data_IF_326485218559
#
_entry.id   IF_326485218559
#
_cell.length_a   1.000
_cell.length_b   1.000
_cell.length_c   1.000
_cell.angle_alpha   90.00
_cell.angle_beta   90.00
_cell.angle_gamma   90.00
#
_symmetry.space_group_name_H-M   'P 1'
#
loop_
_entity.id
_entity.type
_entity.pdbx_description
1 polymer ?
#
# COMPACT_ATOMS: atom_id res chain seq x y z
N UNK A 1 32.52 -54.57 60.57
CA UNK A 1 30.92 -54.67 59.79
C UNK A 1 29.80 -54.35 60.79
N UNK A 2 29.25 -52.60 60.26
CA UNK A 2 28.06 -53.01 60.97
C UNK A 2 27.54 -51.68 60.06
N UNK A 3 26.68 -52.71 59.09
CA UNK A 3 25.62 -51.43 58.33
C UNK A 3 24.80 -50.25 58.89
N UNK A 4 25.01 -49.16 58.50
CA UNK A 4 23.84 -48.29 59.13
C UNK A 4 22.96 -48.16 57.94
N UNK A 5 21.70 -47.98 58.44
CA UNK A 5 20.29 -47.65 57.74
C UNK A 5 20.35 -46.23 58.07
N UNK A 6 20.15 -45.57 57.01
CA UNK A 6 19.30 -44.04 56.37
C UNK A 6 18.44 -44.42 56.14
N UNK A 7 17.13 -43.85 56.98
CA UNK A 7 16.28 -43.82 57.12
C UNK A 7 15.60 -42.21 56.49
N UNK A 8 15.54 -41.93 55.45
CA UNK A 8 14.82 -40.61 55.28
C UNK A 8 13.73 -40.66 55.10
N UNK A 9 13.51 -39.05 55.76
CA UNK A 9 12.26 -38.50 55.98
C UNK A 9 11.69 -38.06 55.03
N UNK A 10 10.64 -38.36 54.26
CA UNK A 10 10.18 -37.37 53.19
C UNK A 10 9.25 -36.11 54.51
N UNK A 11 9.38 -35.43 54.37
CA UNK A 11 8.18 -33.97 54.47
C UNK A 11 7.56 -33.67 53.21
N UNK A 12 6.73 -34.31 53.13
CA UNK A 12 5.44 -33.69 52.03
C UNK A 12 4.70 -32.43 52.58
N UNK A 13 5.46 -31.34 52.01
CA UNK A 13 4.70 -29.68 51.94
C UNK A 13 4.12 -29.48 51.49
N UNK A 14 2.40 -29.37 51.69
CA UNK A 14 1.38 -29.45 50.83
C UNK A 14 1.31 -27.83 50.56
N UNK A 15 1.65 -27.43 49.42
CA UNK A 15 1.27 -25.98 48.87
C UNK A 15 -0.18 -26.19 48.38
N UNK A 16 -0.87 -25.11 48.98
CA UNK A 16 -2.32 -24.94 49.01
C UNK A 16 -1.96 -24.03 47.84
N UNK A 17 -2.12 -24.00 46.74
CA UNK A 17 -2.34 -23.30 45.51
C UNK A 17 -3.67 -22.83 45.27
N UNK A 18 -3.58 -21.51 46.80
CA UNK A 18 -4.82 -20.25 45.92
C UNK A 18 -4.74 -19.75 44.78
N UNK A 19 -6.00 -20.33 43.59
CA UNK A 19 -6.70 -20.05 42.28
C UNK A 19 -7.04 -18.78 42.94
N UNK A 20 -6.41 -17.33 42.69
CA UNK A 20 -6.67 -16.22 42.54
C UNK A 20 -7.29 -16.37 40.93
N UNK A 21 -8.80 -16.08 41.12
CA UNK A 21 -9.59 -15.59 39.60
C UNK A 21 -9.24 -14.66 39.51
N UNK A 22 -8.50 -14.42 38.32
CA UNK A 22 -8.27 -13.68 37.46
C UNK A 22 -9.64 -13.84 36.92
N UNK A 23 -10.28 -12.20 37.02
CA UNK A 23 -11.66 -12.22 36.83
C UNK A 23 -11.23 -11.81 35.13
N UNK A 24 -12.08 -12.59 34.11
CA UNK A 24 -11.61 -13.15 32.79
C UNK A 24 -11.85 -11.16 32.41
N UNK A 25 -10.53 -11.21 31.78
CA UNK A 25 -10.92 -10.15 30.96
C UNK A 25 -10.94 -10.46 29.45
N UNK A 26 -12.38 -9.81 29.28
CA UNK A 26 -12.64 -10.05 28.01
C UNK A 26 -11.83 -9.35 26.90
N UNK A 27 -11.84 -10.76 26.38
CA UNK A 27 -11.21 -10.34 24.80
C UNK A 27 -11.84 -9.26 23.72
N UNK A 28 -11.63 -8.16 23.56
CA UNK A 28 -11.87 -7.00 22.94
C UNK A 28 -12.55 -7.49 22.15
N UNK A 29 -11.79 -8.37 20.95
CA UNK A 29 -11.87 -8.59 19.54
C UNK A 29 -12.96 -9.95 19.70
N UNK A 30 -13.21 -10.85 20.64
CA UNK A 30 -14.20 -11.81 21.15
C UNK A 30 -15.81 -11.25 20.52
N UNK A 31 -16.10 -11.82 19.38
CA UNK A 31 -17.36 -11.89 18.74
C UNK A 31 -17.49 -10.45 17.65
N UNK A 32 -16.05 -10.45 16.83
CA UNK A 32 -15.96 -9.64 15.73
C UNK A 32 -16.03 -10.25 14.65
N UNK A 33 -16.96 -10.38 14.28
CA UNK A 33 -17.74 -11.28 12.45
C UNK A 33 -16.75 -11.15 11.88
N UNK A 34 -16.06 -12.08 11.60
CA UNK A 34 -14.87 -12.07 10.45
C UNK A 34 -15.50 -13.02 8.64
N UNK A 35 -15.14 -11.44 8.02
CA UNK A 35 -15.43 -12.49 6.24
C UNK A 35 -14.98 -13.53 5.82
N UNK A 36 -15.28 -14.55 5.26
CA UNK A 36 -14.18 -14.96 4.25
C UNK A 36 -13.60 -14.13 3.60
N UNK A 37 -12.52 -14.28 3.16
CA UNK A 37 -11.92 -13.64 2.20
C UNK A 37 -11.99 -14.01 0.76
N UNK A 38 -12.66 -13.47 -0.22
CA UNK A 38 -12.46 -14.09 -2.10
C UNK A 38 -11.60 -15.07 -2.18
N UNK A 39 -11.32 -15.97 -2.71
CA UNK A 39 -10.37 -16.46 -3.00
C UNK A 39 -10.41 -16.74 -4.99
N UNK A 40 -9.21 -16.97 -5.19
CA UNK A 40 -9.09 -16.91 -6.64
C UNK A 40 -10.04 -18.08 -7.43
N UNK A 41 -10.47 -17.69 -8.48
CA UNK A 41 -12.04 -18.38 -8.88
C UNK A 41 -10.99 -18.93 -10.36
N UNK A 42 -9.87 -18.73 -10.55
CA UNK A 42 -9.19 -19.56 -11.85
C UNK A 42 -8.60 -18.28 -12.73
N UNK A 43 -7.98 -19.10 -14.11
CA UNK A 43 -7.13 -18.04 -14.73
C UNK A 43 -8.13 -17.36 -15.55
N UNK A 44 -6.99 -16.43 -16.16
CA UNK A 44 -7.74 -15.73 -17.38
C UNK A 44 -6.86 -14.79 -18.13
N UNK A 45 -7.11 -14.66 -19.02
CA UNK A 45 -6.34 -14.18 -20.43
C UNK A 45 -7.05 -12.79 -21.14
N UNK A 46 -7.11 -12.10 -19.91
CA UNK A 46 -8.12 -10.60 -20.42
C UNK A 46 -6.81 -9.65 -21.27
N UNK A 47 -5.77 -9.89 -21.19
CA UNK A 47 -4.46 -8.88 -21.75
C UNK A 47 -3.30 -9.57 -22.42
N UNK A 48 -2.17 -9.19 -23.00
CA UNK A 48 -0.86 -9.52 -22.98
C UNK A 48 -0.37 -8.33 -22.71
N UNK A 49 1.43 -8.42 -22.13
CA UNK A 49 2.32 -6.91 -21.82
C UNK A 49 3.15 -6.73 -22.98
N UNK A 50 3.16 -5.22 -23.39
CA UNK A 50 4.43 -5.52 -24.25
C UNK A 50 5.13 -4.30 -23.01
N UNK A 51 6.84 -4.47 -23.64
CA UNK A 51 7.67 -3.66 -23.29
C UNK A 51 7.87 -2.31 -23.53
N UNK A 52 7.61 -1.63 -23.33
CA UNK A 52 8.05 -0.29 -23.94
C UNK A 52 8.82 0.52 -23.29
N UNK A 53 9.53 0.48 -22.04
CA UNK A 53 10.68 1.13 -21.77
C UNK A 53 11.84 0.85 -21.25
N UNK A 54 12.92 0.66 -21.19
CA UNK A 54 14.14 -0.21 -20.80
C UNK A 54 15.90 0.41 -20.21
N UNK A 55 16.20 0.51 -19.28
CA UNK A 55 17.15 1.24 -19.22
C UNK A 55 17.64 2.55 -18.12
N UNK A 56 16.23 1.79 -17.52
CA UNK A 56 15.51 2.90 -15.99
C UNK A 56 16.42 2.25 -15.05
N UNK A 57 16.48 3.03 -13.88
CA UNK A 57 17.15 2.60 -12.74
C UNK A 57 16.21 2.24 -11.80
N UNK A 58 15.68 1.40 -11.22
CA UNK A 58 14.24 0.76 -10.71
C UNK A 58 13.18 1.51 -10.23
N UNK A 59 12.41 1.80 -11.27
CA UNK A 59 11.09 2.02 -11.52
C UNK A 59 10.44 2.24 -10.24
N UNK A 60 9.91 3.11 -9.60
CA UNK A 60 9.35 3.09 -8.57
C UNK A 60 7.45 3.15 -8.95
N UNK A 61 7.04 4.04 -10.04
CA UNK A 61 6.26 4.59 -10.43
C UNK A 61 6.14 5.01 -12.04
N UNK A 62 5.10 4.39 -12.54
CA UNK A 62 4.98 5.45 -14.19
C UNK A 62 3.37 5.84 -14.06
N UNK A 63 3.32 7.16 -15.39
CA UNK A 63 2.13 7.77 -14.98
C UNK A 63 2.38 8.80 -16.02
N UNK A 64 1.18 9.29 -16.81
CA UNK A 64 0.89 10.45 -17.57
C UNK A 64 0.70 11.58 -17.19
N UNK A 65 1.22 12.92 -17.45
CA UNK A 65 0.68 14.41 -16.92
C UNK A 65 -0.26 14.86 -17.54
N UNK A 66 -1.50 15.43 -16.97
CA UNK A 66 -2.34 16.24 -17.90
C UNK A 66 -1.72 17.07 -18.47
N UNK A 67 -2.14 17.43 -19.84
CA UNK A 67 -1.46 18.15 -20.79
C UNK A 67 -0.21 17.44 -21.86
N UNK A 68 0.40 16.22 -21.26
CA UNK A 68 1.38 15.45 -21.71
C UNK A 68 1.25 14.14 -22.10
N UNK A 69 -0.01 13.79 -22.58
CA UNK A 69 -0.70 12.59 -23.45
C UNK A 69 0.39 11.18 -23.93
N UNK A 70 1.57 12.21 -24.68
CA UNK A 70 2.46 11.45 -25.49
C UNK A 70 3.51 10.83 -24.83
N UNK A 71 3.74 11.13 -23.54
CA UNK A 71 4.89 11.04 -22.76
C UNK A 71 4.26 10.18 -21.56
N UNK A 72 5.65 8.99 -21.40
CA UNK A 72 5.13 8.09 -19.93
C UNK A 72 5.88 8.82 -18.94
N UNK A 73 5.38 9.37 -17.44
CA UNK A 73 6.48 10.12 -16.85
C UNK A 73 6.87 8.78 -15.70
N UNK A 74 8.24 8.80 -15.22
CA UNK A 74 8.28 8.08 -14.41
C UNK A 74 9.60 8.23 -13.60
N UNK A 75 9.02 7.63 -12.13
CA UNK A 75 9.81 7.58 -11.16
C UNK A 75 11.19 6.81 -10.92
N UNK A 76 12.61 7.31 -10.82
CA UNK A 76 13.42 6.05 -10.31
C UNK A 76 13.63 6.25 -8.93
N UNK A 77 13.74 5.16 -8.56
CA UNK A 77 14.27 4.79 -6.66
C UNK A 77 15.21 5.73 -6.38
N UNK A 78 16.05 6.28 -7.14
CA UNK A 78 17.51 6.84 -6.84
C UNK A 78 17.14 8.44 -6.87
N UNK A 79 16.12 8.57 -7.02
CA UNK A 79 15.73 10.04 -7.18
C UNK A 79 15.48 11.22 -8.60
N UNK A 80 15.29 10.61 -9.56
CA UNK A 80 15.38 11.04 -10.55
C UNK A 80 13.70 11.12 -11.20
N UNK A 81 13.14 11.98 -11.40
CA UNK A 81 11.78 11.95 -12.26
C UNK A 81 12.37 11.81 -13.56
N UNK A 82 11.67 11.13 -14.46
CA UNK A 82 12.09 11.15 -15.81
C UNK A 82 10.88 11.24 -16.49
N UNK A 83 11.21 11.87 -17.96
CA UNK A 83 9.84 12.09 -18.90
C UNK A 83 10.34 11.39 -20.03
N UNK A 84 9.77 9.83 -20.20
CA UNK A 84 9.90 9.22 -21.56
C UNK A 84 9.02 9.63 -22.83
N UNK A 85 9.30 9.89 -23.57
CA UNK A 85 8.40 10.08 -25.36
C UNK A 85 9.32 9.79 -26.21
N UNK A 86 8.80 9.36 -27.76
CA UNK A 86 9.23 8.56 -28.40
C UNK A 86 10.21 8.20 -28.26
N UNK A 87 10.68 7.16 -27.15
CA UNK A 87 11.83 6.14 -27.37
C UNK A 87 12.87 7.27 -27.02
N UNK A 88 12.92 8.15 -25.92
CA UNK A 88 13.79 9.32 -25.84
C UNK A 88 13.44 9.66 -24.26
N UNK A 89 14.54 9.50 -23.42
CA UNK A 89 14.67 9.90 -22.49
C UNK A 89 15.21 11.22 -21.86
N UNK A 90 14.63 11.96 -20.82
CA UNK A 90 14.76 13.43 -19.95
C UNK A 90 14.39 13.39 -18.87
N UNK A 91 15.60 13.63 -18.08
CA UNK A 91 14.98 14.01 -16.42
C UNK A 91 15.08 15.37 -16.50
N UNK A 92 13.68 15.01 -15.44
CA UNK A 92 12.89 16.98 -15.65
C UNK A 92 13.33 17.01 -13.95
N UNK A 93 13.50 15.96 -13.20
CA UNK A 93 13.80 16.39 -11.46
C UNK A 93 15.31 15.70 -11.27
N UNK A 94 16.01 16.11 -10.64
CA UNK A 94 17.13 15.56 -10.17
C UNK A 94 17.05 15.35 -8.38
N UNK A 95 16.75 14.41 -7.43
CA UNK A 95 16.93 14.55 -6.48
C UNK A 95 17.87 13.58 -5.68
N UNK A 96 18.64 13.01 -6.71
CA UNK A 96 19.38 11.97 -6.65
C UNK A 96 20.58 12.48 -5.00
N UNK A 97 20.89 13.68 -4.67
CA UNK A 97 21.80 14.03 -3.48
C UNK A 97 21.28 14.28 -2.23
N UNK A 98 19.66 14.45 -2.01
CA UNK A 98 18.71 14.47 -1.02
C UNK A 98 17.59 13.01 -0.55
N UNK A 99 18.11 12.03 -1.32
CA UNK A 99 17.38 10.46 -1.64
C UNK A 99 18.17 9.75 -0.75
N UNK A 100 17.78 8.69 -0.07
CA UNK A 100 18.51 7.54 0.73
C UNK A 100 17.73 6.33 -0.20
N UNK A 101 18.64 5.74 -0.86
CA UNK A 101 18.19 4.14 -1.61
C UNK A 101 18.28 3.33 -0.41
N UNK A 102 17.24 2.13 -0.31
CA UNK A 102 17.05 1.13 0.43
C UNK A 102 16.45 0.08 -0.74
N UNK A 103 15.59 -0.95 0.34
CA UNK A 103 15.15 -1.98 -0.09
C UNK A 103 14.00 -1.32 -0.50
N UNK A 104 12.88 -0.53 0.67
CA UNK A 104 11.65 0.33 0.29
C UNK A 104 12.24 2.29 0.38
N UNK A 105 13.35 2.45 1.08
CA UNK A 105 13.26 3.88 0.49
C UNK A 105 13.75 4.31 -0.47
N UNK A 106 13.62 5.70 -1.29
CA UNK A 106 13.53 6.25 -2.31
C UNK A 106 12.80 7.38 -2.81
N UNK A 107 13.03 7.18 -3.89
CA UNK A 107 11.69 8.47 -4.28
C UNK A 107 10.46 7.55 -4.92
N UNK A 108 9.44 7.88 -4.28
CA UNK A 108 8.41 6.65 -4.23
C UNK A 108 6.96 6.78 -4.53
N UNK A 109 6.46 8.16 -4.38
CA UNK A 109 5.58 8.73 -4.63
C UNK A 109 5.53 10.22 -5.69
N UNK A 110 4.81 10.19 -6.85
CA UNK A 110 4.13 11.79 -7.83
C UNK A 110 3.36 11.63 -8.05
N UNK A 111 2.54 12.88 -7.37
CA UNK A 111 1.08 13.30 -8.17
C UNK A 111 0.99 14.38 -8.88
N UNK A 112 0.41 14.35 -9.78
CA UNK A 112 0.26 15.92 -10.79
C UNK A 112 -0.91 16.21 -9.70
N UNK A 113 -1.10 17.75 -9.93
CA UNK A 113 -2.15 18.99 -9.82
C UNK A 113 -2.85 18.08 -10.68
N UNK A 114 -4.35 18.40 -10.56
CA UNK A 114 -5.57 18.06 -11.64
C UNK A 114 -4.87 19.01 -13.03
N UNK A 115 -4.72 20.59 -12.42
CA UNK A 115 -4.53 21.50 -13.46
C UNK A 115 -3.25 21.58 -13.87
N UNK A 116 -2.48 20.56 -13.41
CA UNK A 116 -1.18 20.51 -14.31
C UNK A 116 -0.79 21.19 -15.33
N UNK A 117 -1.44 20.94 -16.13
CA UNK A 117 -1.55 21.40 -17.55
C UNK A 117 -1.30 22.95 -17.71
N UNK A 118 -1.74 23.96 -16.67
CA UNK A 118 -1.83 24.94 -16.88
C UNK A 118 -0.92 25.67 -15.62
N UNK A 119 -1.17 24.94 -14.79
CA UNK A 119 -0.24 25.45 -13.31
C UNK A 119 1.12 24.72 -12.71
N UNK A 120 1.29 23.64 -13.56
CA UNK A 120 2.55 23.09 -13.58
C UNK A 120 3.36 22.57 -12.36
N UNK A 121 2.01 22.32 -11.71
CA UNK A 121 2.39 21.60 -9.84
C UNK A 121 2.57 20.53 -10.11
N UNK A 122 3.56 19.67 -9.19
CA UNK A 122 3.16 18.39 -8.91
C UNK A 122 3.90 18.36 -7.67
N UNK A 123 4.01 17.05 -7.23
CA UNK A 123 4.38 16.57 -5.71
C UNK A 123 5.24 15.75 -5.85
N UNK A 124 5.65 15.57 -4.62
CA UNK A 124 7.16 14.19 -5.16
C UNK A 124 6.99 13.77 -3.35
N UNK A 125 6.74 12.60 -3.23
CA UNK A 125 7.79 11.77 -1.68
C UNK A 125 8.38 10.82 -2.21
N UNK A 126 9.53 10.94 -1.03
CA UNK A 126 11.06 10.55 -1.36
C UNK A 126 11.60 9.92 0.22
N UNK A 127 12.27 9.59 0.50
CA UNK A 127 12.95 9.12 1.72
C UNK A 127 14.40 10.16 2.17
N UNK A 128 14.91 10.85 2.40
CA UNK A 128 15.73 12.07 2.81
C UNK A 128 17.17 11.38 3.03
N UNK A 129 18.23 12.07 2.94
CA UNK A 129 19.10 11.46 3.30
C UNK A 129 19.30 10.95 5.02
N UNK A 130 18.21 11.60 5.78
CA UNK A 130 18.44 11.26 7.03
C UNK A 130 17.18 9.50 7.08
N UNK A 131 16.81 9.24 6.03
CA UNK A 131 15.71 8.22 6.07
C UNK A 131 14.24 8.59 6.03
N UNK A 132 14.04 10.11 6.75
CA UNK A 132 12.53 10.92 6.96
C UNK A 132 12.16 11.14 5.34
N UNK A 133 10.88 10.11 5.75
CA UNK A 133 9.71 10.82 4.61
C UNK A 133 9.35 12.22 4.29
N UNK A 134 9.52 12.66 3.17
CA UNK A 134 8.69 14.38 2.90
C UNK A 134 8.35 14.16 1.43
N UNK A 135 7.11 14.97 1.93
CA UNK A 135 6.26 15.48 0.81
C UNK A 135 6.30 16.67 0.61
N UNK A 136 6.55 17.01 -0.84
CA UNK A 136 6.96 18.51 -1.54
C UNK A 136 6.52 18.90 -2.71
N UNK A 137 6.23 20.32 -2.62
CA UNK A 137 5.11 20.64 -4.15
C UNK A 137 6.42 21.26 -4.93
N UNK A 138 6.63 20.57 -5.93
CA UNK A 138 7.23 21.43 -7.08
C UNK A 138 6.60 21.95 -8.66
N UNK A 139 7.19 23.26 -8.90
CA UNK A 139 6.90 23.94 -9.82
C UNK A 139 8.29 23.94 -11.10
N UNK A 140 7.80 23.60 -12.25
CA UNK A 140 8.75 23.71 -13.26
C UNK A 140 10.04 23.48 -12.91
N UNK A 141 10.00 21.88 -12.19
CA UNK A 141 11.03 21.01 -11.83
C UNK A 141 11.84 21.70 -10.61
N UNK A 142 11.39 22.84 -9.92
CA UNK A 142 11.99 23.17 -8.63
C UNK A 142 11.20 23.39 -7.18
N UNK A 143 12.05 22.41 -6.53
CA UNK A 143 10.36 22.75 -5.05
C UNK A 143 10.28 24.19 -4.78
N UNK A 144 8.89 24.64 -4.28
CA UNK A 144 8.51 25.31 -3.77
C UNK A 144 7.84 25.19 -2.30
N UNK A 145 7.49 24.17 -1.67
CA UNK A 145 6.95 24.26 -0.49
C UNK A 145 6.85 22.93 -0.53
N UNK A 146 7.46 22.74 1.39
CA UNK A 146 7.45 21.36 2.14
C UNK A 146 5.95 21.55 2.66
N UNK A 147 5.77 20.36 2.12
CA UNK A 147 3.85 19.64 3.07
C UNK A 147 4.28 19.04 4.49
N UNK A 148 5.04 17.77 4.48
CA UNK A 148 5.09 16.79 5.19
C UNK A 148 6.48 16.20 5.59
N UNK A 149 6.85 16.44 6.86
CA UNK A 149 8.13 16.06 7.21
C UNK A 149 7.68 14.83 7.93
N UNK A 150 8.31 13.48 8.36
CA UNK A 150 7.75 12.38 9.23
C UNK A 150 9.04 11.59 9.24
N UNK A 151 9.84 11.29 10.51
CA UNK A 151 10.87 10.25 10.71
C UNK A 151 10.40 9.18 10.67
N UNK A 152 11.54 8.22 10.14
CA UNK A 152 11.03 7.29 9.49
C UNK A 152 12.25 6.13 10.68
N UNK A 153 11.56 5.49 11.52
CA UNK A 153 12.45 4.43 12.33
C UNK A 153 12.97 3.61 12.27
N UNK A 154 12.47 2.59 11.22
CA UNK A 154 13.26 1.96 10.18
C UNK A 154 13.21 2.11 8.86
N UNK A 155 13.73 0.99 7.92
CA UNK A 155 13.92 1.22 6.53
C UNK A 155 13.12 0.83 5.50
N UNK A 156 12.46 0.04 6.05
CA UNK A 156 10.77 -0.89 5.58
C UNK A 156 9.25 0.10 6.20
N UNK A 157 8.58 -0.55 5.67
CA UNK A 157 6.97 0.29 5.60
C UNK A 157 6.99 1.80 5.33
N UNK A 158 7.75 2.21 4.19
CA UNK A 158 7.97 3.54 3.95
C UNK A 158 6.31 4.30 3.01
N UNK A 159 6.01 3.14 2.60
CA UNK A 159 4.76 3.62 1.88
C UNK A 159 4.95 4.53 1.26
N UNK A 160 4.42 5.57 0.72
CA UNK A 160 4.59 7.08 -0.03
C UNK A 160 4.23 7.24 -0.93
N UNK A 161 2.89 6.26 -2.24
CA UNK A 161 2.68 6.79 -2.61
C UNK A 161 1.39 7.95 -2.66
N UNK A 162 1.36 9.08 -3.66
CA UNK A 162 0.81 10.17 -3.66
C UNK A 162 -0.55 9.85 -4.98
N UNK A 163 -1.68 10.64 -4.39
CA UNK A 163 -2.75 10.73 -5.51
C UNK A 163 -3.50 11.71 -5.43
N UNK A 164 -4.38 11.99 -6.04
CA UNK A 164 -5.44 13.08 -5.73
C UNK A 164 -6.38 12.29 -5.23
N UNK A 165 -7.27 12.71 -4.48
CA UNK A 165 -8.81 12.15 -4.84
C UNK A 165 -9.70 12.83 -5.43
N UNK A 166 -10.96 12.37 -5.60
CA UNK A 166 -12.13 12.65 -5.96
C UNK A 166 -12.62 14.46 -5.35
N UNK A 167 -12.38 14.23 -4.61
CA UNK A 167 -12.47 15.60 -3.39
C UNK A 167 -11.17 16.92 -4.08
N UNK A 168 -10.30 16.20 -4.68
CA UNK A 168 -9.39 17.45 -4.63
C UNK A 168 -8.03 17.35 -4.02
N UNK A 169 -8.39 16.37 -2.74
CA UNK A 169 -7.43 16.54 -1.50
C UNK A 169 -5.93 15.89 -2.21
N UNK A 170 -4.91 16.09 -1.88
CA UNK A 170 -3.90 15.04 -2.00
C UNK A 170 -3.99 14.47 -0.71
N UNK A 171 -3.21 13.28 -1.37
CA UNK A 171 -3.38 12.01 -0.57
C UNK A 171 -2.01 11.34 -0.60
N UNK A 172 -1.52 10.94 0.64
CA UNK A 172 -0.67 9.89 0.85
C UNK A 172 -0.77 8.56 1.58
N UNK A 173 -0.35 7.92 1.43
CA UNK A 173 -0.37 6.45 2.39
C UNK A 173 0.98 6.35 3.12
N UNK A 174 1.25 6.29 4.12
CA UNK A 174 1.88 6.16 5.12
C UNK A 174 1.96 4.72 5.42
N UNK A 175 3.39 3.87 5.48
CA UNK A 175 3.36 2.62 6.36
C UNK A 175 3.58 3.15 7.94
N UNK A 176 3.77 1.74 9.00
CA UNK A 176 3.73 2.18 10.46
C UNK A 176 5.29 2.45 10.35
N UNK A 177 6.08 2.62 10.01
CA UNK A 177 7.57 2.90 9.93
C UNK A 177 8.41 1.60 10.39
N UNK A 178 7.95 0.48 10.16
CA UNK A 178 8.44 -0.69 10.55
C UNK A 178 8.73 -1.29 11.68
N UNK A 179 8.93 -2.74 11.95
CA UNK A 179 9.37 -3.28 12.95
C UNK A 179 7.97 -4.77 13.37
N UNK A 180 8.13 -5.86 13.78
CA UNK A 180 7.42 -6.78 13.83
C UNK A 180 5.83 -6.50 14.52
N UNK A 181 4.77 -6.32 14.04
CA UNK A 181 3.83 -6.05 14.88
C UNK A 181 3.57 -5.07 15.71
N UNK A 182 3.86 -4.13 14.99
CA UNK A 182 3.68 -2.38 14.93
C UNK A 182 4.17 -2.27 16.66
N UNK A 183 5.43 -2.29 17.27
CA UNK A 183 5.29 -2.17 18.67
C UNK A 183 5.22 -0.88 19.40
N UNK A 184 4.85 0.11 18.46
CA UNK A 184 4.41 1.08 19.27
C UNK A 184 3.55 1.62 18.64
N UNK A 185 2.56 0.66 18.21
CA UNK A 185 1.36 0.86 17.58
C UNK A 185 1.01 2.33 16.67
N UNK A 186 1.57 2.63 16.38
CA UNK A 186 1.87 3.92 15.21
C UNK A 186 0.57 3.88 14.62
N UNK A 187 0.25 2.74 13.95
CA UNK A 187 -1.12 3.03 12.63
C UNK A 187 -2.57 3.02 13.52
N UNK A 188 -2.26 2.46 15.00
CA UNK A 188 -3.48 2.80 15.84
C UNK A 188 -3.43 4.16 16.72
N UNK A 189 -2.10 4.85 16.41
CA UNK A 189 -2.44 6.57 17.14
C UNK A 189 -2.68 7.36 16.24
N UNK A 190 -4.24 8.07 16.77
CA UNK A 190 -4.26 8.74 15.91
C UNK A 190 -3.57 10.41 15.96
N UNK A 191 -2.21 10.36 16.84
CA UNK A 191 -1.63 11.63 16.83
C UNK A 191 0.11 11.26 16.55
N UNK A 192 -0.12 9.84 15.61
CA UNK A 192 1.20 9.83 14.70
C UNK A 192 0.88 9.78 13.42
N UNK A 193 1.44 9.50 12.30
CA UNK A 193 1.41 9.82 11.06
C UNK A 193 1.53 8.57 9.89
N UNK A 194 2.36 7.61 11.12
CA UNK A 194 3.08 6.43 10.43
C UNK A 194 1.79 5.46 10.17
N UNK A 195 1.20 4.27 9.41
CA UNK A 195 0.68 3.61 9.55
C UNK A 195 -1.06 4.06 9.09
N UNK A 196 -1.64 4.74 8.41
CA UNK A 196 -2.30 5.81 7.81
C UNK A 196 -3.09 6.30 6.58
N UNK A 197 -3.72 6.44 6.07
CA UNK A 197 -4.18 7.03 4.83
C UNK A 197 -4.67 8.56 5.42
N UNK A 198 -3.24 9.75 4.44
CA UNK A 198 -3.49 10.79 5.28
C UNK A 198 -3.94 11.85 3.76
N UNK A 199 -4.54 12.75 4.29
CA UNK A 199 -5.28 14.33 3.05
C UNK A 199 -5.01 15.05 3.55
N UNK A 200 -4.51 15.86 2.71
CA UNK A 200 -4.34 17.69 2.91
C UNK A 200 -5.01 18.41 1.24
N UNK A 201 -5.53 19.68 1.90
CA UNK A 201 -5.87 20.41 0.99
C UNK A 201 -4.39 20.97 0.40
N UNK A 202 -3.83 21.24 -0.63
CA UNK A 202 -2.70 21.64 -1.17
C UNK A 202 -2.68 23.11 -2.14
N UNK A 203 -3.90 23.71 -2.15
CA UNK A 203 -4.90 25.07 -2.37
C UNK A 203 -5.12 25.94 -0.79
N UNK A 204 -5.40 25.06 0.14
CA UNK A 204 -5.89 26.05 1.06
C UNK A 204 -4.62 25.82 2.35
N UNK A 205 -4.94 25.59 3.68
CA UNK A 205 -4.11 25.95 4.69
C UNK A 205 -3.21 24.42 4.97
N UNK A 206 -2.94 23.15 4.23
CA UNK A 206 -2.38 22.17 3.80
C UNK A 206 -2.22 21.72 4.89
N UNK A 207 -3.47 21.46 5.84
CA UNK A 207 -3.66 20.92 7.28
C UNK A 207 -3.57 19.14 6.93
N UNK A 208 -3.03 18.66 7.28
CA UNK A 208 -2.95 16.89 7.02
C UNK A 208 -4.07 16.21 7.90
N UNK A 209 -4.97 15.69 7.53
CA UNK A 209 -5.95 14.90 7.72
C UNK A 209 -5.69 13.46 8.03
N UNK A 210 -6.24 12.83 8.73
CA UNK A 210 -5.97 11.17 8.70
C UNK A 210 -7.27 10.52 8.13
N UNK A 211 -7.60 10.38 7.52
CA UNK A 211 -8.36 9.40 6.84
C UNK A 211 -8.80 7.87 6.86
N UNK A 212 -7.99 7.46 7.25
CA UNK A 212 -7.81 5.95 7.63
C UNK A 212 -6.85 5.37 8.48
N UNK A 213 -6.65 4.60 9.77
CA UNK A 213 -5.87 4.08 10.44
C UNK A 213 -5.96 2.60 10.37
N UNK A 214 -4.42 1.70 10.97
CA UNK A 214 -4.54 0.70 10.83
C UNK A 214 -4.32 -0.02 9.42
N UNK A 215 -2.77 0.62 9.06
CA UNK A 215 -2.47 0.31 7.52
C UNK A 215 -1.08 -0.05 8.45
N UNK A 216 -0.62 -0.85 7.53
CA UNK A 216 0.77 -1.61 7.75
C UNK A 216 1.28 -0.90 6.85
N UNK A 217 1.58 -1.29 5.53
CA UNK A 217 2.63 -0.87 4.36
C UNK A 217 1.92 -0.41 3.19
N UNK A 218 0.54 0.74 2.90
CA UNK A 218 -0.14 0.64 2.08
C UNK A 218 0.77 1.11 1.02
N UNK A 219 1.22 0.36 -0.18
CA UNK A 219 2.18 0.47 -1.04
C UNK A 219 2.02 1.03 -2.02
N UNK A 220 0.50 1.16 -2.95
CA UNK A 220 -0.17 1.54 -3.60
C UNK A 220 -1.27 1.94 -3.68
N UNK A 221 -2.01 3.21 -3.61
CA UNK A 221 -3.30 2.89 -4.12
C UNK A 221 -4.21 3.64 -4.70
N UNK A 222 -5.38 3.35 -5.36
CA UNK A 222 -6.37 4.37 -6.29
C UNK A 222 -7.33 4.89 -6.02
N UNK A 223 -8.01 5.68 -6.21
CA UNK A 223 -9.17 6.32 -6.19
C UNK A 223 -10.17 5.38 -7.31
N UNK A 224 -11.16 5.02 -7.29
CA UNK A 224 -12.48 5.01 -8.28
C UNK A 224 -13.62 5.88 -7.98
N UNK A 225 -13.00 7.37 -8.89
CA UNK A 225 -14.10 8.49 -8.31
C UNK A 225 -15.11 8.26 -8.95
N UNK A 226 -15.90 7.46 -9.61
CA UNK A 226 -17.40 7.08 -9.81
C UNK A 226 -17.62 6.49 -8.45
N UNK A 227 -17.17 6.34 -7.72
CA UNK A 227 -18.01 5.29 -6.85
C UNK A 227 -17.22 6.11 -5.40
N UNK A 228 -17.14 6.84 -5.12
CA UNK A 228 -15.90 7.51 -4.13
C UNK A 228 -14.91 6.74 -3.42
N UNK A 229 -14.36 5.81 -3.37
CA UNK A 229 -14.07 4.29 -3.09
C UNK A 229 -12.46 4.82 -3.53
N UNK A 230 -11.72 3.83 -2.18
CA UNK A 230 -10.35 3.86 -2.58
C UNK A 230 -10.16 2.38 -2.25
N UNK A 231 -8.91 2.17 -3.27
CA UNK A 231 -7.89 1.18 -3.10
C UNK A 231 -6.90 1.03 -3.37
N UNK A 232 -6.82 -0.07 -1.87
CA UNK A 232 -5.36 -0.03 -1.04
C UNK A 232 -4.50 -1.70 -1.33
N UNK A 233 -3.36 -1.86 -2.08
CA UNK A 233 -2.89 -2.73 -1.72
C UNK A 233 -1.85 -2.71 -0.34
N UNK A 234 -2.36 -3.05 1.05
CA UNK A 234 -1.21 -3.00 2.42
C UNK A 234 -0.90 -4.28 2.40
N UNK A 235 0.57 -4.30 2.34
CA UNK A 235 1.52 -5.06 2.08
C UNK A 235 1.75 -5.78 3.79
N UNK A 236 1.15 -7.28 4.23
CA UNK A 236 1.03 -8.14 5.25
C UNK A 236 2.45 -8.31 5.71
N UNK A 237 2.48 -8.85 7.00
CA UNK A 237 3.97 -9.63 7.36
C UNK A 237 4.25 -10.58 6.97
N UNK A 238 3.86 -11.55 7.57
CA UNK A 238 3.99 -13.03 7.43
C UNK A 238 3.51 -14.07 6.51
N UNK A 239 1.86 -14.22 6.51
CA UNK A 239 1.39 -14.88 6.23
C UNK A 239 0.20 -14.46 4.54
N UNK A 240 -0.34 -13.07 5.23
CA UNK A 240 -1.29 -12.78 3.91
C UNK A 240 -1.37 -11.53 3.41
N UNK A 241 -1.88 -10.87 2.14
CA UNK A 241 -1.17 -9.74 1.34
C UNK A 241 -2.93 -9.15 1.29
N UNK A 242 -3.19 -8.06 1.38
CA UNK A 242 -4.78 -7.60 1.65
C UNK A 242 -4.88 -6.53 0.10
N UNK A 243 -6.02 -6.60 0.22
CA UNK A 243 -6.58 -5.49 -0.33
C UNK A 243 -7.66 -4.68 -0.09
N UNK A 244 -7.39 -3.52 0.20
CA UNK A 244 -9.15 -2.78 0.72
C UNK A 244 -9.48 -2.06 -0.13
N UNK A 245 -10.62 -2.02 0.19
CA UNK A 245 -11.92 -1.06 -0.30
C UNK A 245 -12.65 -0.29 0.18
N UNK A 246 -12.25 1.04 0.46
CA UNK A 246 -12.84 1.90 1.56
C UNK A 246 -13.73 3.43 0.75
N UNK A 247 -15.23 3.26 1.38
CA UNK A 247 -15.36 4.70 0.77
C UNK A 247 -15.33 5.41 1.67
N UNK A 248 -14.24 6.80 1.02
CA UNK A 248 -14.62 7.76 2.43
C UNK A 248 -15.68 8.85 2.20
N UNK A 249 -15.99 8.99 3.27
CA UNK A 249 -17.20 10.05 3.62
C UNK A 249 -16.50 11.16 4.19
N UNK A 250 -17.02 12.25 3.45
CA UNK A 250 -16.40 13.69 4.34
C UNK A 250 -17.39 13.61 5.82
N UNK A 251 -16.33 14.46 6.56
CA UNK A 251 -16.38 14.74 8.17
C UNK A 251 -16.87 13.93 8.97
N UNK A 252 -16.71 12.00 8.57
CA UNK A 252 -17.07 11.02 9.22
C UNK A 252 -15.66 10.33 9.94
N UNK A 253 -15.44 9.91 11.36
CA UNK A 253 -14.61 9.77 11.85
C UNK A 253 -13.23 8.47 10.60
N UNK A 254 -12.06 8.65 11.31
CA UNK A 254 -11.04 7.73 10.06
C UNK A 254 -11.87 6.32 10.45
N UNK A 255 -11.77 5.33 9.11
CA UNK A 255 -11.97 4.21 9.43
C UNK A 255 -10.89 3.30 9.50
N UNK A 256 -10.93 2.18 10.42
CA UNK A 256 -10.07 1.51 10.69
C UNK A 256 -9.82 0.16 9.86
N UNK A 257 -8.59 -0.37 9.81
CA UNK A 257 -8.37 -1.53 8.76
C UNK A 257 -7.45 -3.06 9.40
N UNK A 258 -7.48 -2.42 10.86
CA UNK A 258 -7.33 -3.45 11.66
C UNK A 258 -5.83 -4.03 12.13
N UNK A 259 -4.82 -3.19 11.10
CA UNK A 259 -3.45 -3.80 11.73
C UNK A 259 -2.93 -2.64 13.18
N UNK A 260 -2.60 -3.66 13.80
CA UNK A 260 -1.56 -4.90 14.09
C UNK A 260 -2.26 -5.82 14.53
N UNK A 261 -3.61 -5.90 14.98
CA UNK A 261 -4.30 -6.87 15.57
C UNK A 261 -5.32 -7.89 14.33
N UNK A 262 -4.95 -7.74 13.40
CA UNK A 262 -5.43 -8.37 12.22
C UNK A 262 -4.32 -8.33 11.22
N UNK A 263 -3.90 -9.32 10.10
CA UNK A 263 -3.06 -9.40 9.03
C UNK A 263 -4.27 -10.19 7.68
N UNK A 264 -4.68 -9.62 6.94
CA UNK A 264 -5.82 -9.82 6.37
C UNK A 264 -7.21 -9.90 7.50
N UNK A 265 -7.74 -11.34 7.49
CA UNK A 265 -9.12 -11.60 8.35
C UNK A 265 -8.34 -12.42 9.57
N UNK A 266 -7.28 -12.88 9.53
CA UNK A 266 -6.74 -13.28 10.58
C UNK A 266 -6.16 -12.45 12.05
N UNK A 267 -6.01 -12.90 13.36
CA UNK A 267 -5.53 -12.06 14.27
C UNK A 267 -4.42 -12.63 14.54
N UNK A 268 -3.53 -11.90 14.66
CA UNK A 268 -1.82 -11.88 14.63
C UNK A 268 -2.03 -12.79 16.28
N UNK A 269 -2.86 -12.52 16.94
CA UNK A 269 -2.60 -13.00 18.38
C UNK A 269 -1.21 -12.36 19.18
N UNK A 270 -0.35 -11.78 18.40
CA UNK A 270 1.19 -11.07 19.27
C UNK A 270 1.05 -9.64 19.27
N UNK A 271 1.49 -9.09 20.04
CA UNK A 271 1.56 -7.77 20.53
C UNK A 271 -0.12 -7.55 21.10
N UNK A 272 0.02 -6.04 21.04
CA UNK A 272 -1.36 -5.26 21.34
C UNK A 272 -2.29 -5.54 20.61
N UNK A 273 -3.12 -5.67 20.78
CA UNK A 273 -4.40 -5.90 19.69
C UNK A 273 -5.97 -4.76 19.64
N UNK A 274 -5.65 -3.94 21.17
CA UNK A 274 -6.53 -3.04 21.19
C UNK A 274 -6.59 -2.73 19.88
N UNK A 275 -7.74 -2.27 19.19
CA UNK A 275 -8.16 -0.95 17.98
C UNK A 275 -8.72 0.28 18.42
N UNK A 276 -7.98 1.80 17.92
CA UNK A 276 -8.95 2.47 17.69
C UNK A 276 -10.21 2.49 18.00
N UNK A 277 -10.82 3.85 18.23
CA UNK A 277 -12.12 3.69 18.01
C UNK A 277 -12.40 4.02 16.03
N UNK A 278 -13.38 3.78 15.63
CA UNK A 278 -13.78 3.46 14.21
C UNK A 278 -14.55 2.29 13.70
N UNK A 279 -14.85 2.43 12.67
CA UNK A 279 -15.62 0.91 11.78
C UNK A 279 -14.32 0.18 10.81
N UNK A 280 -14.82 -0.64 11.55
CA UNK A 280 -13.46 -1.51 11.36
C UNK A 280 -13.71 -2.02 9.93
N UNK A 281 -12.66 -2.29 8.82
CA UNK A 281 -13.01 -2.33 7.57
C UNK A 281 -11.82 -3.54 7.34
N UNK A 282 -12.77 -4.64 6.49
CA UNK A 282 -12.30 -5.95 5.84
C UNK A 282 -11.91 -6.15 4.48
N UNK A 283 -10.62 -6.06 4.21
CA UNK A 283 -9.88 -6.61 2.87
C UNK A 283 -10.94 -7.41 1.86
N UNK A 284 -11.04 -6.99 0.79
CA UNK A 284 -12.15 -7.44 -0.21
C UNK A 284 -11.34 -8.52 -0.73
N UNK A 285 -10.01 -8.80 -0.70
CA UNK A 285 -9.72 -9.72 -1.35
C UNK A 285 -7.97 -10.25 -0.44
N UNK A 286 -7.67 -11.26 -0.04
CA UNK A 286 -6.65 -11.27 0.37
C UNK A 286 -5.86 -12.40 -0.68
N UNK A 287 -4.42 -12.63 -0.68
CA UNK A 287 -3.51 -13.82 -1.10
C UNK A 287 -2.31 -14.30 0.27
N UNK A 288 -2.12 -15.93 0.10
CA UNK A 288 -0.96 -15.90 1.01
C UNK A 288 0.31 -16.11 0.47
N UNK A 289 1.17 -15.83 1.49
CA UNK A 289 2.85 -15.83 0.47
C UNK A 289 3.08 -17.33 -0.19
N UNK A 290 2.27 -18.30 -0.52
CA UNK A 290 2.64 -19.62 -1.00
C UNK A 290 2.23 -18.76 -2.73
N UNK A 291 1.69 -17.52 -3.15
CA UNK A 291 1.12 -16.69 -4.29
C UNK A 291 2.23 -15.65 -4.70
N UNK A 292 2.43 -14.98 -3.77
CA UNK A 292 3.27 -13.34 -3.80
C UNK A 292 3.46 -13.12 -2.30
N UNK A 293 4.47 -12.16 -2.17
CA UNK A 293 5.08 -11.83 -0.88
C UNK A 293 5.17 -10.53 -0.54
N UNK A 294 3.85 -9.47 -1.68
CA UNK A 294 4.52 -8.30 -1.60
C UNK A 294 3.57 -7.49 -2.43
N UNK A 295 2.07 -7.18 -1.63
CA UNK A 295 1.24 -6.83 -2.51
C UNK A 295 1.76 -5.94 -3.32
N UNK A 296 1.33 -5.36 -4.37
CA UNK A 296 1.55 -4.33 -5.20
C UNK A 296 0.38 -2.69 -5.19
N UNK A 297 -0.61 -3.48 -5.00
CA UNK A 297 -1.75 -2.93 -5.44
C UNK A 297 -2.18 -2.06 -7.00
N UNK A 298 -3.10 -1.48 -7.33
CA UNK A 298 -3.00 -1.23 -8.48
C UNK A 298 -4.42 -0.04 -9.05
N UNK A 299 -5.17 -0.35 -10.03
CA UNK A 299 -6.04 0.44 -10.31
C UNK A 299 -7.50 -0.32 -10.76
N UNK A 300 -8.86 0.53 -10.68
CA UNK A 300 -10.26 0.45 -11.27
C UNK A 300 -10.00 0.27 -12.72
N UNK A 301 -10.06 -0.51 -13.48
CA UNK A 301 -9.51 -0.43 -15.04
C UNK A 301 -11.13 0.58 -15.80
N UNK A 302 -11.03 1.39 -16.30
CA UNK A 302 -11.86 2.23 -17.16
C UNK A 302 -11.44 2.53 -18.40
N UNK A 303 -11.01 2.14 -18.88
CA UNK A 303 -10.22 1.73 -20.62
C UNK A 303 -11.25 1.32 -21.12
N UNK A 304 -11.07 1.61 -22.45
CA UNK A 304 -11.62 0.62 -23.45
C UNK A 304 -11.55 -0.52 -24.66
N UNK A 305 -9.76 -0.15 -24.54
CA UNK A 305 -9.30 -1.42 -25.41
C UNK A 305 -9.51 -2.61 -24.57
N UNK A 306 -9.23 -3.15 -23.47
CA UNK A 306 -9.27 -4.24 -22.70
C UNK A 306 -11.28 -4.80 -22.15
N UNK A 307 -11.97 -4.80 -23.12
CA UNK A 307 -13.16 -4.81 -22.10
C UNK A 307 -13.52 -6.25 -21.33
N UNK A 308 -12.36 -7.30 -21.01
CA UNK A 308 -12.69 -8.10 -19.75
C UNK A 308 -12.16 -8.05 -18.60
N UNK A 309 -11.60 -6.55 -18.71
CA UNK A 309 -11.26 -5.75 -17.61
C UNK A 309 -11.90 -5.01 -17.05
N UNK A 310 -13.03 -4.39 -18.03
CA UNK A 310 -13.95 -3.04 -17.56
C UNK A 310 -14.45 -3.43 -16.41
N UNK A 311 -14.16 -2.52 -15.53
CA UNK A 311 -14.79 -2.17 -14.47
C UNK A 311 -13.72 -3.12 -13.06
N UNK A 312 -13.00 -4.13 -13.14
CA UNK A 312 -11.97 -4.91 -12.57
C UNK A 312 -11.20 -3.99 -11.73
N UNK A 313 -10.89 -4.18 -10.54
CA UNK A 313 -9.69 -3.73 -9.78
C UNK A 313 -8.37 -4.62 -10.38
N UNK A 314 -7.37 -4.50 -11.12
CA UNK A 314 -6.52 -4.92 -11.73
C UNK A 314 -5.28 -4.69 -10.43
N UNK A 315 -4.39 -5.59 -9.71
CA UNK A 315 -3.50 -5.48 -8.91
C UNK A 315 -2.32 -6.39 -9.12
N UNK A 316 -1.46 -6.45 -8.60
CA UNK A 316 -0.53 -7.28 -8.99
C UNK A 316 0.61 -7.53 -7.90
N UNK A 317 1.46 -8.36 -7.33
CA UNK A 317 2.55 -8.38 -6.33
C UNK A 317 3.85 -8.79 -7.21
N UNK A 318 5.05 -7.90 -6.26
CA UNK A 318 6.39 -7.49 -6.09
C UNK A 318 7.25 -8.89 -6.72
N UNK A 319 7.24 -9.51 -5.80
CA UNK A 319 7.75 -11.49 -5.92
C UNK A 319 7.66 -11.80 -6.66
N UNK A 320 6.73 -12.31 -6.70
CA UNK A 320 5.96 -13.40 -7.68
C UNK A 320 5.74 -12.92 -9.19
N UNK A 321 5.26 -11.23 -9.81
CA UNK A 321 4.89 -10.64 -10.60
C UNK A 321 4.04 -11.14 -11.40
N UNK A 322 3.42 -12.13 -10.01
CA UNK A 322 1.53 -12.23 -10.84
C UNK A 322 0.69 -10.84 -10.85
N UNK A 323 -0.28 -11.35 -11.96
CA UNK A 323 -1.34 -10.00 -12.03
C UNK A 323 -2.55 -10.96 -11.96
N UNK A 324 -3.33 -9.93 -11.47
CA UNK A 324 -4.75 -10.30 -10.99
C UNK A 324 -5.75 -9.44 -11.22
N UNK A 325 -6.86 -9.94 -11.40
CA UNK A 325 -8.25 -9.26 -11.39
C UNK A 325 -9.35 -9.08 -10.86
N UNK A 326 -9.57 -8.21 -10.20
CA UNK A 326 -11.33 -8.99 -9.58
C UNK A 326 -12.23 -7.84 -9.78
N UNK A 327 -13.66 -8.27 -9.26
CA UNK A 327 -14.56 -7.45 -9.58
C UNK A 327 -15.22 -7.17 -8.16
N UNK A 328 -15.62 -5.95 -7.65
CA UNK A 328 -16.36 -5.64 -6.61
C UNK A 328 -17.43 -6.08 -6.65
N UNK A 329 -17.96 -6.59 -5.60
CA UNK A 329 -19.34 -6.96 -5.14
C UNK A 329 -20.00 -5.41 -4.64
N UNK A 330 -21.51 -5.14 -5.09
CA UNK A 330 -22.25 -4.22 -4.55
C UNK A 330 -22.06 -3.93 -3.29
N UNK A 331 -21.81 -4.91 -2.09
CA UNK A 331 -21.26 -4.64 -0.47
C UNK A 331 -20.45 -5.44 -0.12
N UNK A 332 -19.11 -4.56 -0.31
CA UNK A 332 -17.94 -5.07 0.36
C UNK A 332 -16.70 -6.36 0.02
N UNK A 333 -17.63 -7.33 -0.63
CA UNK A 333 -16.58 -8.30 -0.97
C UNK A 333 -16.30 -8.06 -2.54
N UNK A 334 -14.90 -8.54 -2.68
CA UNK A 334 -14.68 -9.25 -4.24
C UNK A 334 -15.68 -10.04 -4.54
N UNK A 335 -16.45 -10.41 -5.86
CA UNK A 335 -17.13 -11.19 -6.60
C UNK A 335 -16.93 -12.55 -7.12
N UNK A 336 -15.56 -12.16 -7.53
CA UNK A 336 -14.28 -12.71 -8.64
C UNK A 336 -13.04 -12.51 -9.28
N UNK A 337 -12.20 -13.13 -8.16
CA UNK A 337 -10.98 -12.90 -8.15
C UNK A 337 -10.16 -14.05 -9.44
N UNK A 338 -9.20 -13.32 -10.33
CA UNK A 338 -8.75 -14.27 -11.59
C UNK A 338 -7.43 -13.60 -11.14
N UNK A 339 -6.74 -15.09 -11.68
CA UNK A 339 -5.20 -14.81 -11.48
C UNK A 339 -5.02 -14.68 -13.55
N UNK A 340 -4.50 -13.81 -13.54
CA UNK A 340 -4.27 -13.21 -15.32
C UNK A 340 -2.84 -13.96 -15.96
N UNK A 341 -3.09 -14.38 -17.32
CA UNK A 341 -2.00 -15.08 -17.52
C UNK A 341 -0.57 -14.43 -17.59
N UNK A 342 -0.55 -13.09 -18.05
CA UNK A 342 0.28 -12.03 -18.07
C UNK A 342 0.76 -12.06 -16.63
N UNK A 343 2.39 -11.73 -16.43
CA UNK A 343 3.12 -10.94 -15.28
C UNK A 343 4.31 -10.04 -15.68
N UNK A 344 4.65 -9.13 -14.68
CA UNK A 344 5.20 -8.46 -14.79
C UNK A 344 6.47 -8.65 -13.53
N UNK A 345 7.17 -9.11 -13.50
CA UNK A 345 8.69 -9.23 -12.91
C UNK A 345 8.99 -8.11 -11.95
N UNK A 346 9.47 -8.13 -10.62
CA UNK A 346 9.34 -7.12 -9.65
C UNK A 346 8.68 -5.29 -9.90
N UNK A 347 7.05 -5.85 -10.21
CA UNK A 347 6.35 -5.12 -10.35
C UNK A 347 6.11 -3.92 -9.20
N UNK A 348 6.10 -2.67 -9.31
CA UNK A 348 6.38 -2.04 -8.35
C UNK A 348 5.36 -0.58 -8.29
N UNK A 349 4.41 -0.68 -9.62
CA UNK A 349 3.02 0.08 -9.84
C UNK A 349 2.42 -0.27 -11.00
N UNK A 350 1.27 -0.05 -11.22
CA UNK A 350 0.21 -0.27 -11.79
C UNK A 350 -0.58 1.09 -11.79
N UNK A 351 -0.49 1.91 -13.27
CA UNK A 351 -1.68 2.80 -13.51
C UNK A 351 -1.70 2.70 -14.89
N UNK A 352 -2.87 4.19 -15.25
CA UNK A 352 -3.34 4.54 -16.47
C UNK A 352 -2.50 4.95 -16.78
N UNK A 353 -2.69 4.83 -18.62
CA UNK A 353 -1.91 5.81 -19.52
C UNK A 353 -3.04 6.72 -19.74
N UNK A 354 -2.87 7.78 -20.69
CA UNK A 354 -3.35 9.19 -21.31
C UNK A 354 -5.12 7.86 -21.64
N UNK A 355 -5.07 6.96 -22.24
CA UNK A 355 -6.51 6.18 -23.05
C UNK A 355 -7.28 5.46 -21.92
N UNK A 356 -6.66 5.52 -20.08
CA UNK A 356 -7.32 4.28 -19.43
C UNK A 356 -6.56 2.87 -19.49
N UNK A 357 -5.82 2.79 -20.46
CA UNK A 357 -4.68 1.72 -20.32
C UNK A 357 -3.29 1.04 -19.78
N UNK A 358 -3.59 -0.05 -19.19
CA UNK A 358 -2.51 -0.36 -17.87
C UNK A 358 -1.11 -0.09 -18.29
N UNK A 359 -0.39 0.77 -17.47
CA UNK A 359 1.17 0.75 -17.17
C UNK A 359 1.73 0.62 -16.34
N UNK A 360 2.82 -0.67 -16.41
CA UNK A 360 3.25 -1.32 -15.39
C UNK A 360 4.60 -0.76 -15.04
N UNK A 361 5.34 -0.66 -14.11
CA UNK A 361 6.80 -0.04 -13.60
C UNK A 361 7.41 -1.58 -12.99
N UNK A 362 8.17 -1.89 -13.28
CA UNK A 362 8.98 -2.88 -12.62
C UNK A 362 10.58 -2.48 -12.43
N UNK A 363 10.85 -2.59 -11.05
CA UNK A 363 12.37 -2.78 -10.45
C UNK A 363 13.36 -2.93 -11.26
N UNK A 364 13.16 -4.23 -12.15
CA UNK A 364 14.04 -4.88 -13.39
C UNK A 364 14.83 -3.26 -14.24
N UNK A 365 14.01 -2.60 -13.97
CA UNK A 365 14.88 -1.26 -15.59
C UNK A 365 13.50 -1.36 -16.60
N UNK A 366 12.51 -1.96 -16.53
CA UNK A 366 11.41 -1.74 -17.85
C UNK A 366 9.83 -1.10 -17.40
N UNK A 367 9.21 -0.91 -18.03
CA UNK A 367 7.65 -0.40 -18.15
C UNK A 367 7.19 -1.20 -19.21
N UNK A 368 6.01 -1.59 -19.12
CA UNK A 368 5.09 -2.24 -19.62
C UNK A 368 4.05 -1.91 -20.20
N UNK A 369 2.86 -2.32 -21.04
CA UNK A 369 1.93 -1.65 -21.34
C UNK A 369 0.70 -2.89 -21.89
N UNK A 370 -0.24 -2.88 -20.99
CA UNK A 370 -1.30 -3.94 -21.69
C UNK A 370 -1.56 -3.61 -23.38
N UNK A 371 -2.11 -4.82 -23.80
CA UNK A 371 -2.46 -4.80 -25.43
C UNK A 371 -3.53 -5.95 -25.13
N UNK A 372 -3.97 -5.77 -26.28
CA UNK A 372 -5.20 -6.55 -26.22
C UNK A 372 -4.57 -8.22 -26.26
N UNK A 373 -5.24 -9.74 -26.16
CA UNK A 373 -4.44 -10.94 -26.59
C UNK A 373 -3.97 -10.89 -28.09
N UNK A 374 -3.14 -11.40 -28.23
CA UNK A 374 -2.86 -12.05 -29.95
C UNK A 374 -3.80 -13.30 -29.86
N UNK A 375 -4.85 -13.22 -31.33
CA UNK A 375 -5.53 -14.47 -31.32
C UNK A 375 -4.50 -15.77 -31.78
#
# INVERSE_FOLDING_TARGET
MRSRLIVAVAVVTALAAAAVAVGGLRDPLAGIDRPEPATERGRAHAFDIKRVATGLNRPTWVGVAPGDPGALWVLEQPGRVVRWSGGRRSTVIDLTRQVTVGAERGLLGLAFHPDFATNRRLFLNWTDTRGDTRVAEFRDGRQTRELLHVAQPEENHNGGHLAFGPDGRLYVGMGDGGGAFDPERRAQDLDDKLGKLLSTDVDGDAAWRVELVGLRNPWRFAFDAALGEVWIGDVGQDDVEEIDRVLLEPDEPPKNLGWSAFEGTARMGEGDDSLTDGELVWPVAQYTHDDGCSVTGGYVYQGTALPRLQGRYLYGDFCSGVLWSLKAAPKGRAADVRRERAGVPQLTHIGPDADGEPVFASASGAIYRARRPRR
#
